data_IF_389714699990
#
_entry.id   IF_389714699990
#
_cell.length_a   1.000
_cell.length_b   1.000
_cell.length_c   1.000
_cell.angle_alpha   90.00
_cell.angle_beta   90.00
_cell.angle_gamma   90.00
#
_symmetry.space_group_name_H-M   'P 1'
#
loop_
_entity.id
_entity.type
_entity.pdbx_description
1 polymer ?
#
# COMPACT_ATOMS: atom_id res chain seq x y z
N UNK A 1 13.03 0.85 52.84
CA UNK A 1 11.64 0.67 52.39
C UNK A 1 11.53 0.92 50.66
N UNK A 2 12.01 -0.44 50.23
CA UNK A 2 12.26 -0.24 48.29
C UNK A 2 10.81 0.63 48.03
N UNK A 3 10.48 2.21 47.10
CA UNK A 3 9.29 1.91 46.28
C UNK A 3 9.43 1.68 45.04
N UNK A 4 8.80 0.34 44.57
CA UNK A 4 8.55 -0.11 43.37
C UNK A 4 8.09 0.75 42.13
N UNK A 5 9.04 1.53 41.64
CA UNK A 5 8.31 2.19 40.18
C UNK A 5 8.01 0.66 39.01
N UNK A 6 6.61 0.75 39.57
CA UNK A 6 6.22 -0.31 38.46
C UNK A 6 5.52 1.01 36.87
N UNK A 7 6.77 0.79 35.76
CA UNK A 7 6.49 1.08 34.50
C UNK A 7 5.44 -0.03 34.17
N UNK A 8 4.40 0.38 33.64
CA UNK A 8 3.46 0.05 32.91
C UNK A 8 3.82 0.78 31.39
N UNK A 9 4.73 -0.17 30.90
CA UNK A 9 5.03 -0.26 29.15
C UNK A 9 3.92 -0.77 28.68
N UNK A 10 2.54 -0.27 28.23
CA UNK A 10 2.18 -0.81 27.39
C UNK A 10 2.66 -0.62 26.30
N UNK A 11 3.17 -1.76 26.01
CA UNK A 11 3.73 -2.80 24.38
C UNK A 11 2.22 -2.58 23.71
N UNK A 12 2.24 -1.19 23.19
CA UNK A 12 1.25 -1.24 22.17
C UNK A 12 1.69 -1.72 20.79
N UNK A 13 0.91 -3.19 21.16
CA UNK A 13 1.10 -4.26 20.02
C UNK A 13 -0.06 -3.73 18.87
N UNK A 14 0.01 -2.83 18.48
CA UNK A 14 -0.55 -2.32 17.15
C UNK A 14 -0.39 -3.44 15.88
N UNK A 15 -1.53 -4.18 16.29
CA UNK A 15 -1.44 -5.53 15.15
C UNK A 15 -1.96 -4.79 13.97
N UNK A 16 -0.82 -4.46 12.98
CA UNK A 16 -0.69 -3.27 11.73
C UNK A 16 -1.06 -4.33 11.06
N UNK A 17 -2.49 -4.66 10.29
CA UNK A 17 -3.23 -5.49 9.67
C UNK A 17 -2.97 -4.56 8.11
N UNK A 18 -3.29 -5.71 7.51
CA UNK A 18 -3.27 -4.75 5.71
C UNK A 18 -4.26 -3.78 5.86
N UNK A 19 -4.22 -2.96 5.19
CA UNK A 19 -5.58 -1.66 5.45
C UNK A 19 -5.89 -1.66 3.98
N UNK A 20 -7.31 -2.06 3.81
CA UNK A 20 -8.39 -1.72 2.56
C UNK A 20 -8.66 -0.53 2.74
N UNK A 21 -8.64 -0.21 1.31
CA UNK A 21 -9.72 1.50 1.03
C UNK A 21 -10.10 1.10 -0.23
N UNK A 22 -11.42 1.43 -0.16
CA UNK A 22 -12.18 1.34 -1.57
C UNK A 22 -12.69 2.59 -1.73
N UNK A 23 -12.63 3.12 -2.90
CA UNK A 23 -12.96 4.26 -3.79
C UNK A 23 -13.69 3.73 -5.18
N UNK A 24 -14.45 4.59 -5.43
CA UNK A 24 -15.41 5.20 -6.94
C UNK A 24 -14.84 4.79 -8.35
N UNK A 25 -14.69 4.28 -8.87
CA UNK A 25 -14.33 4.51 -10.13
C UNK A 25 -14.37 6.20 -10.55
N UNK A 26 -15.54 7.29 -10.23
CA UNK A 26 -15.57 8.26 -10.29
C UNK A 26 -14.36 8.92 -9.04
N UNK A 27 -13.89 8.96 -8.27
CA UNK A 27 -13.12 8.95 -7.17
C UNK A 27 -11.90 9.08 -7.92
N UNK A 28 -11.80 7.45 -8.30
CA UNK A 28 -10.17 6.81 -9.06
C UNK A 28 -9.99 8.03 -9.88
N UNK A 29 -11.33 8.12 -10.74
CA UNK A 29 -10.74 8.80 -11.99
C UNK A 29 -10.80 10.71 -11.84
N UNK A 30 -11.16 11.09 -10.88
CA UNK A 30 -10.92 12.26 -10.39
C UNK A 30 -9.22 12.63 -9.71
N UNK A 31 -8.95 11.25 -9.30
CA UNK A 31 -7.42 10.93 -8.29
C UNK A 31 -6.63 11.68 -9.01
N UNK A 32 -5.81 12.07 -8.73
CA UNK A 32 -4.00 12.39 -9.50
C UNK A 32 -3.33 10.98 -9.14
N UNK A 33 -3.79 9.87 -8.66
CA UNK A 33 -3.56 8.49 -9.19
C UNK A 33 -3.62 7.69 -10.38
N UNK A 34 -5.16 8.26 -10.88
CA UNK A 34 -5.91 8.02 -11.89
C UNK A 34 -6.47 6.69 -11.45
N UNK A 35 -7.42 5.89 -12.73
CA UNK A 35 -8.17 5.12 -12.21
C UNK A 35 -7.78 3.54 -13.00
N UNK A 36 -6.39 3.43 -13.09
CA UNK A 36 -5.93 2.70 -13.84
C UNK A 36 -5.16 1.39 -13.13
N UNK A 37 -5.02 0.09 -13.35
CA UNK A 37 -5.27 -0.89 -12.59
C UNK A 37 -4.62 -2.18 -13.30
N UNK A 38 -3.73 -3.04 -12.58
CA UNK A 38 -3.00 -2.60 -10.90
C UNK A 38 -1.77 -1.52 -11.31
N UNK A 39 -1.90 -0.44 -10.12
CA UNK A 39 -0.67 -0.05 -9.96
C UNK A 39 -0.09 -0.76 -8.31
N UNK A 40 1.09 -0.19 -8.66
CA UNK A 40 2.22 -0.54 -7.43
C UNK A 40 3.01 0.30 -7.00
N UNK A 41 3.16 0.93 -5.69
CA UNK A 41 3.85 1.61 -5.10
C UNK A 41 4.38 0.67 -3.81
N UNK A 42 5.90 1.07 -3.71
CA UNK A 42 6.80 0.43 -2.85
C UNK A 42 7.35 1.87 -2.03
N UNK A 43 7.46 1.75 -0.84
CA UNK A 43 8.34 2.52 -0.27
C UNK A 43 9.03 1.46 0.49
N UNK A 44 10.17 2.45 1.35
CA UNK A 44 11.27 2.13 2.23
C UNK A 44 10.57 2.89 3.40
N UNK A 45 11.81 2.20 4.88
CA UNK A 45 10.89 2.56 6.10
C UNK A 45 11.29 4.22 6.26
N UNK A 46 11.53 5.18 5.18
CA UNK A 46 12.06 6.18 5.57
C UNK A 46 10.55 7.18 4.87
N UNK A 47 9.45 6.51 3.89
CA UNK A 47 8.53 6.88 3.03
C UNK A 47 9.12 7.54 1.77
N UNK A 48 10.29 7.10 1.77
CA UNK A 48 10.56 7.19 0.14
C UNK A 48 10.27 6.35 -0.78
N UNK A 49 9.65 6.45 -2.06
CA UNK A 49 9.38 5.27 -2.72
C UNK A 49 10.36 4.95 -3.65
N UNK A 50 10.77 3.94 -3.07
CA UNK A 50 11.99 3.20 -4.40
C UNK A 50 11.33 2.07 -5.55
N UNK A 51 10.20 2.39 -5.71
CA UNK A 51 9.51 1.50 -7.10
C UNK A 51 7.89 1.97 -7.15
N UNK A 52 7.90 2.55 -8.68
CA UNK A 52 6.27 2.41 -8.72
C UNK A 52 6.02 1.78 -10.07
N UNK A 53 4.53 0.78 -10.18
CA UNK A 53 3.99 0.99 -12.43
C UNK A 53 2.83 0.96 -11.73
N UNK A 54 2.33 1.35 -13.32
CA UNK A 54 1.11 0.93 -13.36
C UNK A 54 0.83 0.00 -14.31
N UNK A 55 1.13 -1.44 -14.26
CA UNK A 55 0.44 -2.17 -14.84
C UNK A 55 1.15 -3.69 -13.96
N UNK A 56 1.30 -4.86 -14.47
CA UNK A 56 1.10 -5.85 -13.68
C UNK A 56 2.62 -6.22 -13.79
N UNK A 57 3.14 -6.90 -12.93
CA UNK A 57 4.32 -7.18 -12.22
C UNK A 57 4.59 -8.69 -12.21
N UNK A 58 5.03 -9.47 -12.96
CA UNK A 58 5.59 -10.80 -12.50
C UNK A 58 6.84 -10.97 -11.96
N UNK A 59 7.72 -10.15 -11.61
CA UNK A 59 8.90 -10.21 -10.83
C UNK A 59 8.85 -8.88 -9.59
N UNK A 60 7.97 -8.99 -8.59
CA UNK A 60 8.12 -8.57 -7.55
C UNK A 60 9.24 -8.96 -6.89
N UNK A 61 9.73 -9.95 -6.35
CA UNK A 61 10.98 -9.85 -5.75
C UNK A 61 11.73 -9.26 -5.85
N UNK A 62 12.44 -8.77 -6.70
CA UNK A 62 13.50 -8.72 -7.18
C UNK A 62 13.61 -7.14 -7.20
N UNK A 63 12.42 -6.01 -7.14
CA UNK A 63 11.89 -4.69 -6.55
C UNK A 63 12.52 -4.69 -5.55
N UNK A 64 12.20 -5.47 -4.58
CA UNK A 64 13.14 -5.15 -3.35
C UNK A 64 13.88 -4.90 -3.11
N UNK A 65 15.15 -5.09 -3.95
CA UNK A 65 16.55 -5.19 -3.70
C UNK A 65 16.82 -4.19 -4.21
N UNK A 66 15.83 -2.91 -4.63
CA UNK A 66 16.43 -1.34 -5.06
C UNK A 66 16.13 -0.65 -3.91
N UNK A 67 17.87 -0.19 -3.73
CA UNK A 67 17.14 0.83 -2.54
C UNK A 67 17.74 2.38 -2.90
N UNK A 68 17.49 2.81 -4.08
CA UNK A 68 17.60 3.81 -4.25
C UNK A 68 16.05 4.72 -4.12
N UNK A 69 16.07 5.88 -4.05
CA UNK A 69 14.75 6.69 -4.07
C UNK A 69 14.34 6.92 -5.69
N UNK A 70 13.01 6.72 -5.96
CA UNK A 70 12.59 6.93 -7.06
C UNK A 70 12.42 8.91 -7.32
N UNK A 71 13.09 9.21 -8.86
CA UNK A 71 13.20 10.65 -9.32
C UNK A 71 12.18 11.10 -8.17
N UNK A 72 10.73 10.56 -8.48
CA UNK A 72 9.21 11.13 -8.85
C UNK A 72 8.60 10.50 -7.60
N UNK A 73 9.51 10.31 -6.62
CA UNK A 73 9.19 9.96 -4.83
C UNK A 73 7.96 10.79 -4.02
N UNK A 74 8.60 12.32 -3.97
CA UNK A 74 7.48 12.99 -3.35
C UNK A 74 6.29 13.38 -4.20
N UNK A 75 6.36 13.67 -5.59
CA UNK A 75 5.21 13.80 -6.38
C UNK A 75 3.69 12.62 -5.93
N UNK A 76 4.81 11.46 -6.38
CA UNK A 76 3.53 10.09 -6.21
C UNK A 76 3.38 10.27 -4.46
N UNK A 77 3.97 10.40 -3.80
CA UNK A 77 3.54 10.16 -2.30
C UNK A 77 2.44 11.48 -2.16
N UNK A 78 2.68 12.53 -2.63
CA UNK A 78 1.73 13.30 -1.89
C UNK A 78 0.51 12.85 -3.26
N UNK A 79 0.57 12.75 -4.16
CA UNK A 79 -0.62 12.42 -5.22
C UNK A 79 -1.60 11.26 -4.64
N UNK A 80 -0.62 10.07 -3.78
CA UNK A 80 -1.15 8.97 -3.39
C UNK A 80 -2.21 9.49 -1.94
N UNK A 81 -0.92 10.43 -1.24
CA UNK A 81 -1.77 10.99 -0.04
C UNK A 81 -3.11 11.96 -0.12
N UNK A 82 -3.09 12.61 -0.98
CA UNK A 82 -4.28 13.30 -1.50
C UNK A 82 -5.60 12.19 -1.78
N UNK A 83 -5.47 10.84 -1.81
CA UNK A 83 -6.41 9.94 -2.31
C UNK A 83 -6.72 9.90 -0.82
N UNK A 84 -5.53 8.98 -0.62
CA UNK A 84 -5.75 8.32 1.09
C UNK A 84 -5.81 9.01 1.99
N UNK A 85 -6.00 10.51 1.92
CA UNK A 85 -6.42 11.61 3.36
C UNK A 85 -5.20 11.59 3.96
N UNK A 86 -4.45 10.03 4.67
CA UNK A 86 -3.39 10.12 5.38
C UNK A 86 -2.75 9.00 4.86
N UNK A 87 -1.57 8.86 4.88
CA UNK A 87 -0.69 7.72 4.97
C UNK A 87 -0.08 6.85 6.01
N UNK A 88 0.09 5.89 6.14
CA UNK A 88 0.30 5.24 7.24
C UNK A 88 1.90 5.47 7.77
N UNK A 89 2.79 5.45 8.84
CA UNK A 89 3.52 5.56 9.26
C UNK A 89 4.31 4.14 8.85
N UNK A 90 4.80 5.31 7.87
CA UNK A 90 6.44 3.80 7.00
C UNK A 90 7.42 3.48 8.00
N UNK A 91 7.38 4.18 9.12
CA UNK A 91 8.80 3.64 9.83
C UNK A 91 8.51 2.37 10.68
N UNK A 92 7.10 2.09 10.74
CA UNK A 92 6.69 0.73 11.26
C UNK A 92 7.13 -0.58 10.67
N UNK A 93 7.43 -0.50 9.53
CA UNK A 93 7.90 -1.58 8.67
C UNK A 93 9.09 -1.10 7.84
N UNK A 94 9.49 -2.44 7.61
CA UNK A 94 10.90 -2.03 6.47
C UNK A 94 10.48 -1.55 4.95
N UNK A 95 9.62 -2.11 4.68
CA UNK A 95 8.80 -1.62 3.23
C UNK A 95 7.07 -1.78 3.56
N UNK A 96 6.77 -0.62 2.62
CA UNK A 96 5.07 -0.44 2.49
C UNK A 96 4.92 -0.50 1.27
N UNK A 97 3.97 -1.19 1.08
CA UNK A 97 3.08 -1.59 -0.33
C UNK A 97 1.91 -1.14 -0.10
N UNK A 98 1.49 -0.38 -1.54
CA UNK A 98 0.22 -0.62 -2.04
C UNK A 98 0.28 -0.64 -3.14
N UNK A 99 -0.94 -1.26 -3.81
CA UNK A 99 -1.71 -1.47 -4.69
C UNK A 99 -3.33 -1.17 -4.97
N UNK A 100 -3.25 -1.27 -6.06
CA UNK A 100 -4.85 -0.92 -6.91
C UNK A 100 -5.33 -1.91 -7.53
N UNK A 101 -6.89 -1.99 -7.39
CA UNK A 101 -7.44 -3.71 -7.58
C UNK A 101 -8.83 -2.95 -8.55
N UNK A 102 -9.09 -3.53 -9.37
CA UNK A 102 -10.80 -3.39 -10.18
C UNK A 102 -11.57 -4.16 -9.18
N UNK A 103 -12.66 -4.03 -8.39
CA UNK A 103 -13.34 -5.13 -8.24
C UNK A 103 -14.70 -6.13 -9.94
N UNK A 104 -14.69 -6.69 -9.51
CA UNK A 104 -15.27 -7.80 -10.66
C UNK A 104 -17.02 -6.83 -11.06
N UNK A 105 -17.23 -6.54 -9.89
CA UNK A 105 -18.56 -5.43 -10.26
C UNK A 105 -18.16 -4.19 -11.08
N UNK A 106 -17.28 -3.80 -11.73
CA UNK A 106 -16.57 -2.63 -12.41
C UNK A 106 -16.40 -3.57 -13.57
N UNK A 107 -15.79 -4.67 -13.66
CA UNK A 107 -15.22 -5.39 -14.57
C UNK A 107 -14.19 -6.30 -14.95
N UNK A 108 -14.03 -7.35 -15.54
CA UNK A 108 -12.89 -8.11 -15.51
C UNK A 108 -11.73 -7.20 -14.99
N UNK A 109 -10.65 -7.81 -14.64
CA UNK A 109 -9.83 -7.38 -14.22
C UNK A 109 -8.13 -8.44 -14.11
N UNK A 110 -7.88 -9.21 -15.17
CA UNK A 110 -7.35 -10.58 -15.21
C UNK A 110 -5.56 -10.01 -14.59
N UNK A 111 -4.99 -8.74 -15.20
CA UNK A 111 -3.71 -8.38 -14.69
C UNK A 111 -3.75 -7.83 -12.98
N UNK A 112 -5.18 -7.79 -12.41
CA UNK A 112 -4.93 -7.70 -11.32
C UNK A 112 -5.07 -8.86 -10.35
N UNK A 113 -6.11 -9.83 -10.87
CA UNK A 113 -5.81 -10.84 -10.22
C UNK A 113 -4.46 -12.05 -10.23
N UNK A 114 -3.55 -11.34 -11.08
CA UNK A 114 -2.34 -11.98 -11.23
C UNK A 114 -1.40 -11.41 -9.85
N UNK A 115 -1.68 -10.01 -10.05
CA UNK A 115 -1.30 -9.11 -9.06
C UNK A 115 -1.30 -9.77 -7.53
N UNK A 116 -2.50 -9.47 -7.07
CA UNK A 116 -2.62 -10.50 -6.05
C UNK A 116 -2.52 -11.56 -5.63
N UNK A 117 -2.51 -12.39 -6.88
CA UNK A 117 -1.29 -13.81 -6.44
C UNK A 117 -0.18 -13.24 -5.93
N UNK A 118 0.16 -13.03 -6.37
CA UNK A 118 1.84 -12.26 -6.53
C UNK A 118 2.12 -11.44 -5.23
N UNK A 119 1.50 -10.93 -4.81
CA UNK A 119 1.31 -9.85 -3.29
C UNK A 119 0.83 -11.14 -2.34
N UNK A 120 -0.05 -12.39 -2.21
CA UNK A 120 -0.18 -12.93 -1.43
C UNK A 120 0.59 -13.71 -1.21
N UNK A 121 1.83 -14.00 -2.39
CA UNK A 121 2.64 -15.10 -2.18
C UNK A 121 4.25 -13.79 -1.28
N UNK A 122 3.87 -12.51 -1.38
CA UNK A 122 4.77 -11.61 -0.81
C UNK A 122 4.50 -11.63 0.92
N UNK A 123 2.71 -11.19 1.35
CA UNK A 123 2.63 -11.63 2.72
C UNK A 123 3.23 -12.78 3.23
N UNK A 124 3.06 -14.34 2.69
CA UNK A 124 3.80 -15.61 3.33
C UNK A 124 5.29 -15.67 3.14
N UNK A 125 5.81 -14.27 2.70
CA UNK A 125 7.22 -14.62 2.30
C UNK A 125 8.20 -13.11 3.65
N UNK A 126 7.62 -12.26 3.54
CA UNK A 126 7.88 -11.65 4.20
C UNK A 126 7.16 -11.50 6.16
N UNK A 127 8.01 -10.99 6.89
CA UNK A 127 7.13 -11.32 7.96
C UNK A 127 6.61 -9.58 8.23
N UNK A 128 5.31 -9.56 9.52
CA UNK A 128 4.66 -8.20 9.31
C UNK A 128 5.70 -7.06 9.82
N UNK A 129 6.69 -7.35 10.43
CA UNK A 129 7.86 -6.21 10.44
C UNK A 129 8.47 -6.20 9.16
N UNK A 130 8.81 -6.98 8.11
CA UNK A 130 9.31 -6.18 6.55
C UNK A 130 8.67 -5.86 6.09
N UNK A 131 6.86 -6.50 5.82
CA UNK A 131 6.23 -5.87 4.86
C UNK A 131 5.03 -5.54 4.97
N UNK A 132 4.32 -4.20 4.98
CA UNK A 132 3.15 -3.75 4.97
C UNK A 132 2.35 -3.72 3.62
N UNK A 133 1.25 -4.36 3.79
CA UNK A 133 0.22 -4.62 2.74
C UNK A 133 -0.55 -3.60 2.71
N UNK A 134 -1.16 -2.83 1.71
CA UNK A 134 -2.02 -1.52 1.63
C UNK A 134 -3.05 -2.08 -0.01
N UNK A 135 -4.13 -2.32 0.27
CA UNK A 135 -4.99 -2.14 -1.14
C UNK A 135 -5.75 -1.30 -1.08
N UNK A 136 -6.21 -0.66 -2.72
CA UNK A 136 -6.86 0.11 -2.87
C UNK A 136 -8.14 -0.43 -4.16
N UNK A 137 -9.01 -0.78 -3.67
CA UNK A 137 -10.22 -1.63 -5.01
C UNK A 137 -10.73 0.02 -5.25
N UNK A 138 -11.10 -0.68 -6.65
CA UNK A 138 -11.90 0.18 -7.60
C UNK A 138 -13.24 -0.23 -7.56
N UNK A 139 -14.55 0.60 -7.25
CA UNK A 139 -15.43 -0.38 -6.69
C UNK A 139 -16.81 0.43 -7.64
N UNK A 140 -17.76 0.07 -8.20
CA UNK A 140 -18.86 0.42 -8.82
C UNK A 140 -19.63 1.29 -8.68
N UNK A 141 -19.15 1.58 -6.89
CA UNK A 141 -20.63 2.64 -6.33
C UNK A 141 -20.49 3.83 -6.92
N UNK A 142 -21.45 4.25 -7.12
CA UNK A 142 -21.16 6.09 -7.86
C UNK A 142 -21.65 6.82 -6.63
N UNK A 143 -21.03 6.53 -5.50
CA UNK A 143 -21.28 7.44 -4.63
C UNK A 143 -20.07 8.82 -4.33
N UNK A 144 -20.09 9.39 -6.09
CA UNK A 144 -19.78 10.96 -6.29
C UNK A 144 -21.09 11.91 -5.69
N UNK A 145 -20.91 12.23 -4.25
CA UNK A 145 -21.30 13.28 -3.69
C UNK A 145 -21.17 14.92 -4.85
#
# INVERSE_FOLDING_TARGET
MYKLLLATLLIYSGNTYAEQYSFSHYQMTKSPIGNTAPQMFLFNSKGELIYYSDKYLPNILSIFKNKQSHPDSDLIKSNLEQLLTTLPDFTQQKYTLFYTSIDEDVGPCPPCRQQEKTIDMLKSKFSDKQLKVHSISINASNDGI
#
